data_IF_448942731438
#
_entry.id   IF_448942731438
#
_cell.length_a   1.000
_cell.length_b   1.000
_cell.length_c   1.000
_cell.angle_alpha   90.00
_cell.angle_beta   90.00
_cell.angle_gamma   90.00
#
_symmetry.space_group_name_H-M   'P 1'
#
loop_
_entity.id
_entity.type
_entity.pdbx_description
1 polymer ?
2 polymer ?
3 non-polymer ?
4 non-polymer ?
5 non-polymer ?
#
loop_
_entity_poly.entity_id
_entity_poly.type
_entity_poly.pdbx_seq_one_letter_code
_entity_poly.pdbx_strand_id
1 'polyribonucleotide' '(GTP)GAUGGCGAAAGCCAUUUCCGCAGGCCCCAUUGCACUCCGGGGUAUUGGCGUUAGGUGGUGGUACGAGGUUCGAAUCCUCGUACCGCAGCCA' ?
#
# COMPACT_ATOMS: atom_id res chain seq x y z
N UNK C 7 1.48 -10.96 21.34
CA UNK C 7 0.29 -11.86 21.33
C UNK C 7 -0.91 -11.25 20.57
N UNK C 8 -1.74 -12.10 19.94
CA UNK C 8 -2.94 -11.86 19.13
C UNK C 8 -3.89 -10.81 19.64
N UNK C 9 -4.65 -10.21 18.74
CA UNK C 9 -5.65 -9.21 19.11
C UNK C 9 -6.52 -8.76 17.94
N UNK C 10 -7.82 -8.62 18.20
CA UNK C 10 -8.78 -8.19 17.20
C UNK C 10 -8.47 -6.82 16.65
N UNK C 11 -7.51 -6.13 17.28
CA UNK C 11 -7.19 -4.78 16.85
C UNK C 11 -5.73 -4.44 16.64
N UNK C 12 -5.37 -4.05 15.43
CA UNK C 12 -3.99 -3.66 15.19
C UNK C 12 -3.87 -2.18 15.55
N UNK C 13 -2.66 -1.73 15.89
CA UNK C 13 -2.47 -0.35 16.26
C UNK C 13 -1.35 0.21 15.42
N UNK C 14 -1.67 1.21 14.63
CA UNK C 14 -0.69 1.81 13.74
C UNK C 14 -0.22 3.14 14.29
N UNK C 15 1.07 3.42 14.13
CA UNK C 15 1.62 4.70 14.55
C UNK C 15 2.73 5.09 13.59
N UNK C 16 3.20 6.32 13.69
CA UNK C 16 4.20 6.84 12.77
C UNK C 16 3.41 7.11 11.47
N UNK C 17 2.21 7.63 11.65
CA UNK C 17 1.33 7.99 10.56
C UNK C 17 1.56 9.48 10.39
N UNK C 18 1.42 9.98 9.16
CA UNK C 18 1.62 11.41 8.93
C UNK C 18 0.60 12.23 9.69
N UNK C 19 1.08 13.06 10.59
CA UNK C 19 0.20 13.91 11.36
C UNK C 19 -0.47 15.00 10.52
N UNK C 20 0.06 15.23 9.31
CA UNK C 20 -0.49 16.26 8.43
C UNK C 20 -1.86 15.87 7.85
N UNK C 21 -2.01 14.60 7.49
CA UNK C 21 -3.25 14.06 6.95
C UNK C 21 -4.43 14.36 7.86
N UNK C 22 -5.51 14.90 7.30
CA UNK C 22 -6.68 15.19 8.11
C UNK C 22 -7.34 13.87 8.55
N UNK C 23 -8.15 13.92 9.62
CA UNK C 23 -8.82 12.74 10.15
C UNK C 23 -9.60 11.94 9.12
N UNK C 24 -10.74 12.49 8.70
CA UNK C 24 -11.59 11.84 7.70
C UNK C 24 -10.80 11.29 6.49
N UNK C 25 -9.81 12.03 6.01
CA UNK C 25 -9.02 11.60 4.84
C UNK C 25 -8.13 10.43 5.19
N UNK C 26 -7.69 10.42 6.44
CA UNK C 26 -6.84 9.36 6.94
C UNK C 26 -7.62 8.06 7.03
N UNK C 27 -8.72 8.06 7.77
CA UNK C 27 -9.55 6.86 7.88
C UNK C 27 -9.89 6.24 6.54
N UNK C 28 -10.29 7.08 5.58
CA UNK C 28 -10.65 6.63 4.23
C UNK C 28 -9.57 5.71 3.70
N UNK C 29 -8.38 6.28 3.61
CA UNK C 29 -7.22 5.56 3.11
C UNK C 29 -6.94 4.30 3.94
N UNK C 30 -7.01 4.42 5.27
CA UNK C 30 -6.76 3.28 6.13
C UNK C 30 -7.80 2.21 5.84
N UNK C 31 -9.05 2.61 5.77
CA UNK C 31 -10.05 1.61 5.50
C UNK C 31 -9.80 1.02 4.12
N UNK C 32 -9.36 1.85 3.18
CA UNK C 32 -9.10 1.38 1.83
C UNK C 32 -8.03 0.31 1.77
N UNK C 33 -6.99 0.46 2.58
CA UNK C 33 -5.88 -0.50 2.63
C UNK C 33 -6.20 -1.78 3.40
N UNK C 34 -6.61 -1.62 4.66
CA UNK C 34 -6.89 -2.76 5.52
C UNK C 34 -8.17 -3.51 5.25
N UNK C 35 -9.13 -2.86 4.60
CA UNK C 35 -10.40 -3.50 4.33
C UNK C 35 -10.19 -4.70 3.46
N UNK C 36 -9.07 -4.74 2.76
CA UNK C 36 -8.82 -5.87 1.88
C UNK C 36 -8.22 -7.09 2.58
N UNK C 37 -7.77 -6.94 3.81
CA UNK C 37 -7.21 -8.07 4.52
C UNK C 37 -8.32 -8.78 5.25
N UNK C 38 -9.52 -8.25 5.12
CA UNK C 38 -10.67 -8.82 5.78
C UNK C 38 -11.65 -7.74 6.20
N UNK C 39 -12.81 -8.17 6.71
CA UNK C 39 -13.84 -7.24 7.13
C UNK C 39 -13.38 -6.45 8.34
N UNK C 40 -13.73 -5.16 8.34
CA UNK C 40 -13.34 -4.25 9.41
C UNK C 40 -14.53 -3.74 10.19
N UNK C 41 -14.45 -3.86 11.51
CA UNK C 41 -15.55 -3.43 12.38
C UNK C 41 -15.55 -1.92 12.58
N UNK C 42 -14.38 -1.32 12.50
CA UNK C 42 -14.26 0.12 12.63
C UNK C 42 -12.80 0.53 12.69
N UNK C 43 -12.55 1.80 12.42
CA UNK C 43 -11.20 2.35 12.49
C UNK C 43 -11.34 3.58 13.36
N UNK C 44 -10.56 3.64 14.42
CA UNK C 44 -10.62 4.75 15.34
C UNK C 44 -9.45 5.70 15.11
N UNK C 45 -9.76 6.98 14.94
CA UNK C 45 -8.74 7.99 14.73
C UNK C 45 -9.12 9.26 15.47
N UNK C 46 -8.12 9.86 16.09
CA UNK C 46 -8.29 11.09 16.85
C UNK C 46 -6.99 11.85 16.65
N UNK C 47 -7.10 13.17 16.69
CA UNK C 47 -5.92 14.00 16.53
C UNK C 47 -5.83 14.89 17.76
N UNK C 48 -5.52 14.24 18.87
CA UNK C 48 -5.38 14.88 20.17
C UNK C 48 -3.88 15.05 20.36
N UNK C 49 -3.47 15.58 21.50
CA UNK C 49 -2.05 15.75 21.71
C UNK C 49 -1.39 14.39 21.87
N UNK C 50 -2.17 13.38 22.29
CA UNK C 50 -1.63 12.04 22.53
C UNK C 50 -2.14 10.92 21.61
N UNK C 51 -2.98 11.26 20.64
CA UNK C 51 -3.50 10.23 19.76
C UNK C 51 -3.03 10.37 18.33
N UNK C 52 -2.61 11.58 17.97
CA UNK C 52 -2.17 11.85 16.60
C UNK C 52 -1.09 10.90 16.18
N UNK C 53 -1.06 10.63 14.88
CA UNK C 53 -0.07 9.74 14.34
C UNK C 53 -0.45 8.30 14.55
N UNK C 54 -1.32 8.05 15.51
CA UNK C 54 -1.75 6.70 15.81
C UNK C 54 -3.18 6.43 15.38
N UNK C 55 -3.44 5.19 15.00
CA UNK C 55 -4.77 4.77 14.59
C UNK C 55 -5.05 3.36 15.13
N UNK C 56 -6.33 3.07 15.39
CA UNK C 56 -6.75 1.78 15.91
C UNK C 56 -7.67 1.09 14.95
N UNK C 57 -7.14 0.18 14.14
CA UNK C 57 -8.00 -0.54 13.20
C UNK C 57 -8.57 -1.78 13.87
N UNK C 58 -9.88 -1.95 13.81
CA UNK C 58 -10.51 -3.12 14.42
C UNK C 58 -11.12 -4.07 13.40
N UNK C 59 -10.48 -5.22 13.16
CA UNK C 59 -10.99 -6.20 12.22
C UNK C 59 -12.03 -7.04 12.93
N UNK C 60 -12.71 -7.92 12.22
CA UNK C 60 -13.71 -8.74 12.90
C UNK C 60 -13.21 -10.13 13.29
N UNK C 61 -12.10 -10.56 12.69
CA UNK C 61 -11.50 -11.86 13.00
C UNK C 61 -10.00 -11.72 13.21
N UNK C 62 -9.50 -12.32 14.29
CA UNK C 62 -8.07 -12.21 14.59
C UNK C 62 -7.21 -12.50 13.36
N UNK C 63 -7.59 -13.52 12.60
CA UNK C 63 -6.85 -13.93 11.42
C UNK C 63 -6.64 -12.79 10.45
N UNK C 64 -7.55 -11.82 10.49
CA UNK C 64 -7.45 -10.65 9.62
C UNK C 64 -6.36 -9.73 10.14
N UNK C 65 -6.54 -9.26 11.37
CA UNK C 65 -5.54 -8.38 11.95
C UNK C 65 -4.16 -8.95 11.74
N UNK C 66 -3.94 -10.12 12.33
CA UNK C 66 -2.65 -10.80 12.25
C UNK C 66 -2.06 -10.86 10.82
N UNK C 67 -2.87 -11.20 9.84
CA UNK C 67 -2.38 -11.25 8.46
C UNK C 67 -2.06 -9.84 7.96
N UNK C 68 -2.98 -8.91 8.20
CA UNK C 68 -2.78 -7.53 7.78
C UNK C 68 -1.51 -7.00 8.41
N UNK C 69 -1.20 -7.53 9.58
CA UNK C 69 -0.01 -7.13 10.33
C UNK C 69 1.30 -7.52 9.65
N UNK C 70 1.39 -8.76 9.22
CA UNK C 70 2.60 -9.23 8.57
C UNK C 70 2.72 -8.68 7.17
N UNK C 71 1.61 -8.28 6.58
CA UNK C 71 1.65 -7.76 5.21
C UNK C 71 2.10 -6.33 5.09
N UNK C 72 1.46 -5.45 5.84
CA UNK C 72 1.73 -4.01 5.81
C UNK C 72 2.88 -3.41 6.64
N UNK C 73 3.38 -4.14 7.62
CA UNK C 73 4.46 -3.61 8.45
C UNK C 73 5.53 -2.87 7.64
N UNK C 74 5.56 -1.56 7.76
CA UNK C 74 6.56 -0.81 7.04
C UNK C 74 6.09 -0.29 5.71
N UNK C 75 4.84 -0.57 5.37
CA UNK C 75 4.33 -0.09 4.11
C UNK C 75 4.32 1.44 4.05
N UNK C 76 4.86 2.00 2.97
CA UNK C 76 4.92 3.45 2.78
C UNK C 76 3.52 4.04 2.83
N UNK C 77 3.39 5.18 3.51
CA UNK C 77 2.10 5.83 3.64
C UNK C 77 2.32 7.33 3.84
N UNK C 78 2.18 8.08 2.76
CA UNK C 78 2.38 9.53 2.79
C UNK C 78 3.79 9.84 3.21
N UNK C 79 4.73 9.02 2.74
CA UNK C 79 6.15 9.20 3.05
C UNK C 79 6.52 8.81 4.49
N UNK C 80 5.96 7.73 5.02
CA UNK C 80 6.28 7.31 6.38
C UNK C 80 5.95 5.83 6.62
N UNK C 81 6.99 5.00 6.80
CA UNK C 81 6.77 3.58 7.05
C UNK C 81 5.81 3.28 8.17
N UNK C 82 4.69 2.67 7.85
CA UNK C 82 3.73 2.32 8.88
C UNK C 82 4.33 1.33 9.86
N UNK C 83 4.22 1.63 11.15
CA UNK C 83 4.70 0.72 12.15
C UNK C 83 3.43 0.18 12.83
N UNK C 84 3.27 -1.14 12.77
CA UNK C 84 2.09 -1.74 13.35
C UNK C 84 2.43 -2.84 14.35
N UNK C 85 1.45 -3.20 15.16
CA UNK C 85 1.58 -4.24 16.18
C UNK C 85 0.20 -4.39 16.79
N UNK C 86 -0.14 -5.57 17.28
CA UNK C 86 -1.46 -5.75 17.87
C UNK C 86 -1.72 -4.64 18.85
N UNK C 87 -2.97 -4.48 19.28
CA UNK C 87 -3.24 -3.46 20.26
C UNK C 87 -2.82 -4.12 21.54
N UNK C 88 -3.06 -3.47 22.68
CA UNK C 88 -2.71 -4.05 23.97
C UNK C 88 -3.97 -4.68 24.55
N UNK C 89 -5.14 -4.19 24.15
CA UNK C 89 -6.37 -4.72 24.70
C UNK C 89 -7.60 -4.76 23.81
N UNK C 90 -8.41 -5.80 23.99
CA UNK C 90 -9.65 -5.95 23.23
C UNK C 90 -10.34 -4.61 23.14
N UNK C 91 -10.62 -4.17 21.92
CA UNK C 91 -11.28 -2.89 21.73
C UNK C 91 -12.69 -2.99 22.29
N UNK C 92 -13.07 -1.98 23.07
CA UNK C 92 -14.39 -1.93 23.68
C UNK C 92 -15.44 -2.84 23.04
N UNK C 93 -15.78 -2.59 21.77
CA UNK C 93 -16.79 -3.42 21.14
C UNK C 93 -16.46 -4.91 21.22
N UNK C 94 -15.23 -5.27 20.87
CA UNK C 94 -14.82 -6.67 20.91
C UNK C 94 -15.11 -7.36 22.25
N UNK C 95 -14.55 -6.80 23.33
CA UNK C 95 -14.72 -7.33 24.68
C UNK C 95 -16.15 -7.75 24.93
N UNK C 96 -17.06 -6.77 24.91
CA UNK C 96 -18.50 -7.01 25.13
C UNK C 96 -18.96 -8.28 24.40
N UNK C 97 -18.50 -8.45 23.16
CA UNK C 97 -18.86 -9.60 22.34
C UNK C 97 -18.12 -10.89 22.72
N UNK D 6 -0.80 -12.96 -18.73
CA UNK D 6 -0.54 -12.72 -20.17
C UNK D 6 0.95 -12.76 -20.44
N UNK D 7 1.55 -13.94 -20.30
CA UNK D 7 2.98 -14.14 -20.52
C UNK D 7 3.85 -13.27 -19.58
N UNK D 8 4.32 -13.86 -18.44
CA UNK D 8 5.14 -13.21 -17.41
C UNK D 8 6.31 -12.41 -17.98
N UNK D 9 6.42 -11.16 -17.58
CA UNK D 9 7.49 -10.31 -18.06
C UNK D 9 8.29 -9.72 -16.92
N UNK D 10 9.52 -9.31 -17.20
CA UNK D 10 10.38 -8.73 -16.19
C UNK D 10 9.81 -7.39 -15.72
N UNK D 11 9.12 -6.71 -16.61
CA UNK D 11 8.54 -5.39 -16.32
C UNK D 11 7.02 -5.41 -16.10
N UNK D 12 6.55 -4.60 -15.15
CA UNK D 12 5.12 -4.50 -14.90
C UNK D 12 4.65 -3.10 -15.28
N UNK D 13 3.48 -3.03 -15.91
CA UNK D 13 2.88 -1.77 -16.34
C UNK D 13 1.64 -1.48 -15.52
N UNK D 14 1.72 -0.43 -14.73
CA UNK D 14 0.62 -0.02 -13.89
C UNK D 14 0.02 1.24 -14.48
N UNK D 15 -1.30 1.25 -14.65
CA UNK D 15 -1.97 2.46 -15.13
C UNK D 15 -3.13 2.72 -14.19
N UNK D 16 -3.65 3.94 -14.24
CA UNK D 16 -4.74 4.41 -13.39
C UNK D 16 -4.08 4.95 -12.11
N UNK D 17 -3.11 5.83 -12.32
CA UNK D 17 -2.37 6.44 -11.23
C UNK D 17 -2.73 7.90 -11.22
N UNK D 18 -3.00 8.42 -10.02
CA UNK D 18 -3.36 9.82 -9.82
C UNK D 18 -2.46 10.72 -10.69
N UNK D 19 -3.01 11.22 -11.80
CA UNK D 19 -2.26 12.08 -12.72
C UNK D 19 -1.74 13.39 -12.13
N UNK D 20 -2.34 13.81 -11.03
CA UNK D 20 -1.93 15.05 -10.38
C UNK D 20 -0.49 15.02 -9.87
N UNK D 21 -0.11 13.94 -9.21
CA UNK D 21 1.25 13.79 -8.68
C UNK D 21 2.25 13.96 -9.83
N UNK D 22 3.36 14.65 -9.56
CA UNK D 22 4.40 14.88 -10.56
C UNK D 22 5.50 13.81 -10.54
N UNK D 23 6.09 13.58 -11.70
CA UNK D 23 7.15 12.59 -11.94
C UNK D 23 7.98 12.11 -10.74
N UNK D 24 8.82 12.99 -10.22
CA UNK D 24 9.72 12.67 -9.11
C UNK D 24 9.09 11.94 -7.92
N UNK D 25 7.86 12.31 -7.56
CA UNK D 25 7.15 11.70 -6.43
C UNK D 25 6.56 10.33 -6.80
N UNK D 26 6.04 10.24 -8.00
CA UNK D 26 5.45 9.00 -8.47
C UNK D 26 6.53 7.91 -8.41
N UNK D 27 7.78 8.31 -8.63
CA UNK D 27 8.88 7.36 -8.60
C UNK D 27 9.30 6.99 -7.17
N UNK D 28 9.55 7.97 -6.32
CA UNK D 28 9.95 7.68 -4.95
C UNK D 28 8.89 6.81 -4.24
N UNK D 29 7.63 7.24 -4.35
CA UNK D 29 6.51 6.54 -3.74
C UNK D 29 6.39 5.12 -4.29
N UNK D 30 6.40 5.01 -5.61
CA UNK D 30 6.30 3.71 -6.24
C UNK D 30 7.47 2.83 -5.80
N UNK D 31 8.68 3.37 -5.89
CA UNK D 31 9.86 2.61 -5.52
C UNK D 31 9.75 1.98 -4.13
N UNK D 32 9.32 2.78 -3.16
CA UNK D 32 9.16 2.36 -1.78
C UNK D 32 8.12 1.27 -1.56
N UNK D 33 7.27 1.05 -2.56
CA UNK D 33 6.23 0.01 -2.47
C UNK D 33 6.70 -1.26 -3.17
N UNK D 34 7.17 -1.07 -4.40
CA UNK D 34 7.62 -2.19 -5.20
C UNK D 34 9.02 -2.72 -4.89
N UNK D 35 9.82 -1.93 -4.18
CA UNK D 35 11.15 -2.38 -3.81
C UNK D 35 10.97 -3.41 -2.69
N UNK D 36 9.71 -3.65 -2.31
CA UNK D 36 9.37 -4.63 -1.26
C UNK D 36 9.20 -6.03 -1.82
N UNK D 37 9.14 -6.13 -3.15
CA UNK D 37 8.93 -7.43 -3.78
C UNK D 37 10.14 -7.98 -4.52
N UNK D 38 11.26 -7.26 -4.43
CA UNK D 38 12.46 -7.71 -5.12
C UNK D 38 13.33 -6.53 -5.49
N UNK D 39 14.35 -6.78 -6.31
CA UNK D 39 15.25 -5.73 -6.76
C UNK D 39 14.66 -5.06 -7.98
N UNK D 40 14.69 -3.72 -8.01
CA UNK D 40 14.15 -2.97 -9.13
C UNK D 40 15.28 -2.39 -9.98
N UNK D 41 15.39 -2.86 -11.22
CA UNK D 41 16.44 -2.36 -12.10
C UNK D 41 16.03 -0.98 -12.54
N UNK D 42 14.72 -0.72 -12.53
CA UNK D 42 14.27 0.60 -12.96
C UNK D 42 12.77 0.82 -12.97
N UNK D 43 12.40 2.08 -12.86
CA UNK D 43 11.03 2.53 -12.83
C UNK D 43 10.92 3.69 -13.79
N UNK D 44 10.16 3.51 -14.87
CA UNK D 44 10.02 4.57 -15.88
C UNK D 44 8.68 5.30 -15.76
N UNK D 45 8.73 6.63 -15.83
CA UNK D 45 7.54 7.48 -15.70
C UNK D 45 7.63 8.76 -16.54
N UNK D 46 6.67 8.94 -17.43
CA UNK D 46 6.65 10.12 -18.28
C UNK D 46 5.38 10.91 -18.05
N UNK D 47 5.50 12.23 -17.87
CA UNK D 47 4.32 13.05 -17.69
C UNK D 47 3.86 13.50 -19.07
N UNK D 48 4.34 12.83 -20.11
CA UNK D 48 3.95 13.14 -21.49
C UNK D 48 2.45 13.06 -21.62
N UNK D 49 1.94 13.28 -22.84
CA UNK D 49 0.51 13.25 -23.11
C UNK D 49 -0.08 11.83 -23.09
N UNK D 50 0.60 10.91 -23.76
CA UNK D 50 0.13 9.53 -23.85
C UNK D 50 0.75 8.59 -22.80
N UNK D 51 1.49 9.15 -21.84
CA UNK D 51 2.15 8.34 -20.81
C UNK D 51 1.81 8.76 -19.38
N UNK D 52 0.58 9.21 -19.17
CA UNK D 52 0.18 9.66 -17.85
C UNK D 52 -0.49 8.58 -17.01
N UNK D 53 -0.52 8.83 -15.71
CA UNK D 53 -1.14 7.91 -14.77
C UNK D 53 -0.63 6.50 -14.87
N UNK D 54 0.42 6.30 -15.67
CA UNK D 54 0.99 4.98 -15.85
C UNK D 54 2.51 4.98 -15.64
N UNK D 55 3.04 3.81 -15.34
CA UNK D 55 4.46 3.69 -15.11
C UNK D 55 4.86 2.21 -15.18
N UNK D 56 6.09 1.95 -15.63
CA UNK D 56 6.60 0.59 -15.74
C UNK D 56 7.63 0.39 -14.66
N UNK D 57 7.76 -0.83 -14.20
CA UNK D 57 8.75 -1.14 -13.18
C UNK D 57 9.44 -2.41 -13.63
N UNK D 58 10.77 -2.39 -13.66
CA UNK D 58 11.52 -3.56 -14.07
C UNK D 58 12.20 -4.26 -12.92
N UNK D 59 11.65 -5.40 -12.52
CA UNK D 59 12.22 -6.18 -11.44
C UNK D 59 13.40 -6.98 -11.98
N UNK D 60 14.18 -7.59 -11.08
CA UNK D 60 15.32 -8.37 -11.53
C UNK D 60 14.96 -9.84 -11.56
N UNK D 61 13.82 -10.18 -10.95
CA UNK D 61 13.33 -11.56 -10.94
C UNK D 61 11.90 -11.55 -11.52
N UNK D 62 11.67 -12.30 -12.58
CA UNK D 62 10.32 -12.33 -13.17
C UNK D 62 9.31 -12.87 -12.18
N UNK D 63 9.79 -13.70 -11.25
CA UNK D 63 8.96 -14.29 -10.23
C UNK D 63 8.65 -13.29 -9.11
N UNK D 64 9.57 -12.37 -8.89
CA UNK D 64 9.39 -11.34 -7.88
C UNK D 64 8.53 -10.24 -8.52
N UNK D 65 8.63 -10.15 -9.84
CA UNK D 65 7.85 -9.18 -10.59
C UNK D 65 6.40 -9.64 -10.58
N UNK D 66 6.21 -10.94 -10.73
CA UNK D 66 4.88 -11.54 -10.72
C UNK D 66 4.18 -11.14 -9.43
N UNK D 67 4.90 -11.30 -8.32
CA UNK D 67 4.41 -10.95 -6.99
C UNK D 67 3.70 -9.61 -7.01
N UNK D 68 4.51 -8.57 -7.09
CA UNK D 68 4.00 -7.21 -7.08
C UNK D 68 2.65 -7.16 -7.77
N UNK D 69 2.53 -7.79 -8.93
CA UNK D 69 1.27 -7.79 -9.65
C UNK D 69 0.17 -8.38 -8.79
N UNK D 70 0.15 -9.70 -8.70
CA UNK D 70 -0.87 -10.43 -7.94
C UNK D 70 -1.46 -9.71 -6.74
N UNK D 71 -0.63 -9.34 -5.77
CA UNK D 71 -1.12 -8.64 -4.59
C UNK D 71 -1.45 -7.17 -4.82
N UNK D 72 -0.42 -6.34 -4.99
CA UNK D 72 -0.62 -4.91 -5.20
C UNK D 72 -1.74 -4.63 -6.19
N UNK D 73 -2.06 -5.62 -7.01
CA UNK D 73 -3.13 -5.48 -7.97
C UNK D 73 -4.33 -4.89 -7.24
N UNK D 74 -4.69 -3.67 -7.61
CA UNK D 74 -5.85 -3.08 -6.99
C UNK D 74 -5.58 -2.12 -5.86
N UNK D 75 -4.53 -2.36 -5.09
CA UNK D 75 -4.15 -1.51 -3.96
C UNK D 75 -4.44 -0.02 -4.22
N UNK D 76 -4.89 0.72 -3.20
CA UNK D 76 -5.20 2.14 -3.31
C UNK D 76 -3.92 2.91 -3.56
N UNK D 77 -3.99 4.06 -4.21
CA UNK D 77 -2.77 4.81 -4.45
C UNK D 77 -3.13 6.21 -4.90
N UNK D 78 -3.20 7.12 -3.93
CA UNK D 78 -3.57 8.49 -4.20
C UNK D 78 -5.02 8.53 -4.66
N UNK D 79 -5.87 7.83 -3.92
CA UNK D 79 -7.30 7.76 -4.17
C UNK D 79 -7.73 6.80 -5.26
N UNK D 80 -6.77 6.31 -6.04
CA UNK D 80 -7.13 5.42 -7.11
C UNK D 80 -6.62 3.99 -6.94
N UNK D 81 -7.50 2.99 -7.13
CA UNK D 81 -7.02 1.62 -6.97
C UNK D 81 -6.15 1.37 -8.19
N UNK D 82 -4.85 1.35 -8.02
CA UNK D 82 -3.99 1.15 -9.17
C UNK D 82 -4.24 -0.18 -9.86
N UNK D 83 -4.04 -0.19 -11.17
CA UNK D 83 -4.23 -1.39 -11.98
C UNK D 83 -2.85 -1.84 -12.45
N UNK D 84 -2.57 -3.13 -12.27
CA UNK D 84 -1.27 -3.70 -12.63
C UNK D 84 -1.40 -4.85 -13.62
N UNK D 85 -0.47 -4.93 -14.57
CA UNK D 85 -0.43 -6.00 -15.57
C UNK D 85 0.95 -6.08 -16.22
N UNK D 86 1.34 -7.25 -16.69
CA UNK D 86 2.64 -7.41 -17.33
C UNK D 86 2.81 -6.45 -18.52
N UNK D 87 4.06 -6.22 -18.94
CA UNK D 87 4.35 -5.35 -20.06
C UNK D 87 4.19 -6.14 -21.34
N UNK D 88 3.40 -5.63 -22.29
CA UNK D 88 3.18 -6.34 -23.56
C UNK D 88 4.51 -6.65 -24.24
N UNK D 89 5.54 -5.87 -23.92
CA UNK D 89 6.86 -6.05 -24.51
C UNK D 89 7.92 -6.09 -23.42
N UNK D 90 9.12 -6.54 -23.81
CA UNK D 90 10.26 -6.64 -22.93
C UNK D 90 10.92 -5.26 -22.84
N UNK D 91 11.38 -4.87 -21.66
CA UNK D 91 12.02 -3.56 -21.51
C UNK D 91 13.39 -3.56 -22.16
N UNK D 92 13.81 -2.40 -22.67
CA UNK D 92 15.11 -2.29 -23.33
C UNK D 92 16.26 -2.92 -22.56
N UNK D 93 16.51 -2.47 -21.33
CA UNK D 93 17.62 -3.02 -20.58
C UNK D 93 17.50 -4.51 -20.34
N UNK D 94 16.29 -5.05 -20.46
CA UNK D 94 16.12 -6.48 -20.27
C UNK D 94 16.28 -7.21 -21.60
N UNK D 95 16.19 -6.47 -22.70
CA UNK D 95 16.37 -7.06 -24.02
C UNK D 95 17.83 -7.50 -24.15
N UNK D 96 18.75 -6.67 -23.67
CA UNK D 96 20.18 -6.98 -23.72
C UNK D 96 20.61 -7.73 -22.45
X LIG E 1 -25.98 47.19 31.32
X LIG F 1 -7.72 30.54 13.10
X LIG G 1 -55.34 24.65 17.29
X LIG H 1 -20.92 42.63 29.33
X LIG I 1 -25.73 41.08 27.40
X LIG J 1 -16.83 45.93 19.16
X LIG K 1 54.23 20.07 -18.75
X LIG L 1 61.26 19.90 -15.67
X LIG M 1 25.47 44.02 -32.16
X LIG N 1 -11.59 20.68 -13.21
X LIG O 1 14.77 -1.80 -5.81
#
# INVERSE_FOLDING_TARGET
XAVPETRPNHTIYINNLNEKIKKDELKKSLHAIFSRFGQILDILVSRSLKMRGQAFVIFKEVSSATNALRSMQGFPFYDKPMRIQYAKTDSDIIAKMK
XAVPETRPNHTIYINNLNEKIKKDELKKSLHAIFSRFGQILDILVSRSLKMRGQAFVIFKEVSSATNALRSMQGFPFYDKPMRIQYAKTDSDIIAKXK
MG MG
MG MG
MG MG
MG MG
MG MG
K K
MG MG
MG MG
MG MG
MG MG
CO CO
#
